data_IF_733726192747
#
_entry.id   IF_733726192747
#
_cell.length_a   1.000
_cell.length_b   1.000
_cell.length_c   1.000
_cell.angle_alpha   90.00
_cell.angle_beta   90.00
_cell.angle_gamma   90.00
#
_symmetry.space_group_name_H-M   'P 1'
#
loop_
_entity.id
_entity.type
_entity.pdbx_description
1 polymer ?
#
# COMPACT_ATOMS: atom_id res chain seq x y z
N UNK A 1 2.86 21.60 22.10
CA UNK A 1 1.54 21.05 22.99
C UNK A 1 0.47 20.95 22.74
N UNK A 2 0.53 22.46 22.59
CA UNK A 2 -1.38 23.54 22.67
C UNK A 2 -2.09 22.24 22.02
N UNK A 3 -2.35 21.99 21.27
CA UNK A 3 -3.57 20.85 20.27
C UNK A 3 -4.13 19.87 21.69
N UNK A 4 -2.82 18.82 22.33
CA UNK A 4 -3.23 17.92 23.30
C UNK A 4 -3.83 18.70 24.38
N UNK A 5 -2.93 19.61 25.32
CA UNK A 5 -3.65 20.57 26.37
C UNK A 5 -5.17 21.16 26.36
N UNK A 6 -5.19 21.26 25.16
CA UNK A 6 -6.60 22.18 24.56
C UNK A 6 -7.56 21.08 24.30
N UNK A 7 -7.62 19.99 23.72
CA UNK A 7 -8.33 19.06 23.80
C UNK A 7 -8.58 17.85 24.90
N UNK A 8 -7.95 17.13 26.00
CA UNK A 8 -7.61 16.62 26.57
C UNK A 8 -9.23 16.92 27.83
N UNK A 9 -9.11 18.66 28.41
CA UNK A 9 -9.98 19.15 29.17
C UNK A 9 -11.72 18.26 28.58
N UNK A 10 -11.62 18.22 26.87
CA UNK A 10 -13.23 17.81 26.90
C UNK A 10 -13.22 16.02 27.02
N UNK A 11 -12.53 15.42 27.79
CA UNK A 11 -13.19 14.38 28.05
C UNK A 11 -12.41 14.39 29.95
N UNK A 12 -12.60 15.24 30.82
CA UNK A 12 -12.37 15.91 31.90
C UNK A 12 -10.79 14.80 32.16
N UNK A 13 -9.79 14.84 30.88
CA UNK A 13 -8.46 14.57 31.69
C UNK A 13 -7.72 16.03 31.07
N UNK A 14 -6.10 15.80 31.84
CA UNK A 14 -5.02 16.58 31.50
C UNK A 14 -3.90 15.69 31.38
N UNK A 15 -2.88 16.72 30.55
CA UNK A 15 -1.58 16.24 30.15
C UNK A 15 -0.68 15.10 31.37
N UNK A 16 -0.52 15.58 32.43
CA UNK A 16 -0.39 14.88 33.60
C UNK A 16 -0.97 13.53 33.79
N UNK A 17 -2.56 13.40 33.51
CA UNK A 17 -2.79 11.84 33.48
C UNK A 17 -2.15 11.04 32.02
N UNK A 18 -1.72 11.60 30.98
CA UNK A 18 -0.83 10.90 30.33
C UNK A 18 0.47 10.11 30.66
N UNK A 19 0.11 8.60 30.42
CA UNK A 19 1.53 7.73 30.79
C UNK A 19 1.92 7.35 29.35
N UNK A 20 1.65 7.43 28.19
CA UNK A 20 2.85 7.26 27.37
C UNK A 20 1.89 7.52 25.96
N UNK A 21 2.80 8.09 24.97
CA UNK A 21 2.15 8.00 23.56
C UNK A 21 2.27 6.60 22.50
N UNK A 22 1.39 6.87 21.70
CA UNK A 22 1.33 5.67 20.64
C UNK A 22 1.39 6.25 19.61
N UNK A 23 2.51 5.61 18.70
CA UNK A 23 2.76 6.61 17.50
C UNK A 23 3.73 6.04 16.40
N UNK A 24 3.90 6.18 15.31
CA UNK A 24 4.94 6.11 14.59
C UNK A 24 6.14 6.49 14.82
N UNK A 25 7.30 6.46 13.86
CA UNK A 25 8.72 6.88 14.86
C UNK A 25 8.90 8.11 14.15
N UNK A 26 7.94 8.87 13.72
CA UNK A 26 8.14 9.85 13.36
C UNK A 26 9.11 11.37 14.17
N UNK A 27 9.81 12.16 13.75
CA UNK A 27 10.39 13.25 14.63
C UNK A 27 9.84 13.59 15.79
N UNK A 28 8.87 13.98 14.74
CA UNK A 28 7.53 14.60 15.88
C UNK A 28 6.99 14.33 16.88
N UNK A 29 6.40 12.86 16.48
CA UNK A 29 6.27 12.17 17.83
C UNK A 29 7.20 11.84 18.67
N UNK A 30 8.74 11.30 18.80
CA UNK A 30 9.65 11.29 19.23
C UNK A 30 9.96 12.62 20.20
N UNK A 31 9.61 13.59 19.86
CA UNK A 31 10.15 15.32 20.04
C UNK A 31 8.68 16.02 21.00
N UNK A 32 7.65 15.31 21.07
CA UNK A 32 6.43 15.44 21.80
C UNK A 32 6.48 14.49 23.10
N UNK A 33 6.93 12.98 22.27
CA UNK A 33 6.77 12.56 23.80
C UNK A 33 7.84 12.86 24.64
N UNK A 34 9.59 12.94 24.13
CA UNK A 34 10.42 13.96 25.19
C UNK A 34 9.54 14.90 25.84
N UNK A 35 8.77 15.83 25.18
CA UNK A 35 8.45 17.27 25.33
C UNK A 35 7.33 16.84 26.72
N UNK A 36 6.96 15.84 26.32
CA UNK A 36 5.77 15.01 27.25
C UNK A 36 6.08 14.38 28.82
N UNK A 37 7.77 14.35 28.73
CA UNK A 37 8.50 13.03 29.34
C UNK A 37 7.50 12.07 29.91
N UNK A 38 7.18 11.26 28.45
CA UNK A 38 6.37 10.01 28.79
C UNK A 38 7.02 9.39 27.85
N UNK A 39 7.36 7.60 27.69
CA UNK A 39 7.70 6.30 26.66
C UNK A 39 6.77 6.89 25.22
N UNK A 40 7.40 6.58 24.16
CA UNK A 40 6.23 6.36 23.06
C UNK A 40 7.22 5.10 22.77
N UNK A 41 5.69 4.21 23.00
CA UNK A 41 5.35 2.78 22.22
C UNK A 41 5.24 3.09 20.53
N UNK A 42 5.60 2.40 19.76
CA UNK A 42 6.23 2.19 18.55
C UNK A 42 4.59 1.71 17.82
N UNK A 43 4.32 2.20 16.85
CA UNK A 43 2.90 1.89 16.44
C UNK A 43 2.72 0.38 15.96
N UNK A 44 1.97 -0.54 16.25
CA UNK A 44 2.07 -1.87 15.78
C UNK A 44 1.50 -2.02 14.15
N UNK A 45 0.69 -1.16 13.46
CA UNK A 45 0.24 -1.07 12.32
C UNK A 45 1.56 -0.65 11.71
N UNK A 46 2.58 0.33 11.44
CA UNK A 46 3.71 0.65 11.13
C UNK A 46 4.75 -0.83 11.20
N UNK A 47 5.13 -1.21 12.12
CA UNK A 47 5.86 -2.43 12.70
C UNK A 47 5.38 -3.81 11.75
N UNK A 48 3.84 -3.63 11.59
CA UNK A 48 3.18 -4.96 10.92
C UNK A 48 4.00 -4.72 9.10
N UNK A 49 3.31 -3.20 8.87
CA UNK A 49 3.71 -2.78 7.19
C UNK A 49 5.27 -3.28 7.02
N UNK A 50 5.71 -3.05 7.99
CA UNK A 50 7.23 -3.74 7.95
C UNK A 50 8.28 -5.18 7.48
N UNK A 51 7.31 -6.02 8.38
CA UNK A 51 6.98 -6.81 8.01
C UNK A 51 6.73 -7.42 7.04
N UNK A 52 5.68 -7.04 6.40
CA UNK A 52 4.90 -7.57 5.09
C UNK A 52 5.82 -6.93 3.91
N UNK A 53 6.57 -5.53 3.90
CA UNK A 53 7.57 -4.98 3.28
C UNK A 53 8.62 -5.84 2.91
N UNK A 54 9.35 -6.27 4.16
CA UNK A 54 10.44 -7.56 4.06
C UNK A 54 9.79 -8.64 3.51
N UNK A 55 8.86 -9.30 3.80
CA UNK A 55 7.64 -10.26 3.54
C UNK A 55 8.12 -9.98 1.71
N UNK A 56 7.32 -8.92 1.25
CA UNK A 56 7.21 -9.03 -0.33
C UNK A 56 8.70 -8.82 -0.92
N UNK A 57 9.83 -8.43 -0.54
CA UNK A 57 11.29 -8.66 -1.24
C UNK A 57 11.75 -9.72 -2.17
N UNK A 58 11.12 -10.63 -1.86
CA UNK A 58 11.67 -11.60 -3.16
C UNK A 58 10.68 -11.48 -4.34
N UNK A 59 9.17 -10.99 -4.34
CA UNK A 59 8.29 -11.03 -5.53
C UNK A 59 8.32 -9.11 -5.91
N UNK A 60 9.40 -8.33 -5.46
CA UNK A 60 9.24 -7.22 -6.15
C UNK A 60 9.66 -6.89 -7.43
N UNK A 61 10.44 -7.50 -8.47
CA UNK A 61 10.32 -7.59 -9.68
C UNK A 61 9.03 -8.12 -10.33
N UNK A 62 8.23 -9.10 -9.65
CA UNK A 62 7.23 -9.34 -10.27
C UNK A 62 6.31 -8.51 -10.13
N UNK A 63 6.08 -8.19 -8.96
CA UNK A 63 5.26 -6.58 -8.97
C UNK A 63 5.53 -5.61 -9.17
N UNK A 64 6.91 -4.64 -9.45
CA UNK A 64 7.05 -3.55 -10.34
C UNK A 64 6.31 -3.81 -11.67
N UNK A 65 6.69 -5.25 -12.43
CA UNK A 65 6.25 -5.84 -13.81
C UNK A 65 4.78 -5.36 -13.92
N UNK A 66 4.09 -5.62 -12.76
CA UNK A 66 2.51 -5.49 -12.58
C UNK A 66 2.33 -4.10 -12.51
N UNK A 67 3.04 -3.33 -11.93
CA UNK A 67 3.00 -1.87 -11.71
C UNK A 67 2.94 -0.93 -12.71
N UNK A 68 4.20 -1.46 -13.88
CA UNK A 68 4.14 -0.70 -14.83
C UNK A 68 3.24 -1.54 -15.99
N UNK A 69 2.41 -2.37 -15.81
CA UNK A 69 1.76 -2.59 -16.81
C UNK A 69 0.48 -1.92 -16.63
N UNK A 70 -0.49 -2.14 -15.07
CA UNK A 70 -0.95 -1.34 -14.10
C UNK A 70 -0.78 0.42 -15.03
N UNK A 71 0.10 0.78 -15.13
CA UNK A 71 0.49 2.12 -15.68
C UNK A 71 0.10 2.41 -17.09
N UNK A 72 0.43 1.48 -17.95
CA UNK A 72 0.02 1.61 -19.04
C UNK A 72 -1.15 1.17 -19.83
N UNK A 73 -1.69 0.11 -18.91
CA UNK A 73 -3.26 0.09 -19.01
C UNK A 73 -4.24 1.79 -18.53
N UNK A 74 -3.15 2.63 -17.89
CA UNK A 74 -3.97 3.81 -17.27
C UNK A 74 -3.79 5.37 -18.68
N UNK A 75 -2.61 4.62 -19.82
CA UNK A 75 -2.83 5.40 -20.56
C UNK A 75 -4.35 5.68 -21.65
N UNK A 76 -4.53 7.02 -22.29
CA UNK A 76 -5.42 7.33 -23.03
C UNK A 76 -5.96 6.28 -24.07
N UNK A 77 -5.09 5.54 -24.85
CA UNK A 77 -5.46 4.64 -25.16
C UNK A 77 -5.68 3.18 -24.75
N UNK A 78 -5.06 2.79 -24.06
CA UNK A 78 -5.34 1.31 -23.56
C UNK A 78 -6.23 1.51 -22.57
N UNK A 79 -6.70 2.77 -21.62
CA UNK A 79 -7.85 2.29 -21.15
C UNK A 79 -9.17 2.58 -21.60
N UNK A 80 -9.69 3.03 -22.56
CA UNK A 80 -10.44 3.01 -24.08
C UNK A 80 -10.75 2.07 -24.27
N UNK A 81 -9.24 1.37 -24.76
CA UNK A 81 -9.80 -0.40 -25.35
C UNK A 81 -9.94 -1.07 -23.72
N UNK A 82 -9.61 -0.96 -22.50
CA UNK A 82 -9.83 -1.79 -21.77
C UNK A 82 -11.70 -1.31 -20.99
N UNK A 83 -11.99 -0.41 -21.11
CA UNK A 83 -13.45 0.10 -21.17
C UNK A 83 -14.19 -0.47 -21.81
N UNK A 84 -14.06 -1.20 -22.52
CA UNK A 84 -14.90 -1.81 -24.26
C UNK A 84 -15.39 -3.28 -23.44
N UNK A 85 -13.94 -3.31 -22.57
CA UNK A 85 -14.00 -5.51 -22.19
C UNK A 85 -14.20 -5.02 -20.84
N UNK A 86 -14.52 -4.28 -19.87
CA UNK A 86 -14.65 -4.16 -18.37
C UNK A 86 -14.84 -2.78 -18.14
N UNK A 87 -15.36 -2.84 -16.71
CA UNK A 87 -16.08 -1.52 -15.95
C UNK A 87 -14.48 -0.85 -15.33
N UNK A 88 -13.77 -2.50 -14.89
CA UNK A 88 -12.71 -2.26 -13.88
C UNK A 88 -11.36 -1.27 -14.49
N UNK A 89 -11.13 -0.64 -13.37
CA UNK A 89 -9.81 0.15 -14.08
C UNK A 89 -8.88 -0.02 -13.28
N UNK A 90 -7.45 -0.40 -13.69
CA UNK A 90 -6.18 -0.45 -13.12
C UNK A 90 -5.97 0.36 -11.65
N UNK A 91 -5.38 -0.18 -10.97
CA UNK A 91 -4.60 0.11 -9.51
C UNK A 91 -3.13 0.15 -9.44
N UNK A 92 -2.79 1.27 -8.87
CA UNK A 92 -1.39 1.49 -9.03
C UNK A 92 -0.67 1.21 -7.34
N UNK A 93 0.51 0.35 -7.35
CA UNK A 93 0.75 0.46 -5.91
C UNK A 93 1.44 1.97 -5.45
N UNK A 94 1.18 2.54 -4.13
CA UNK A 94 1.94 3.42 -3.55
C UNK A 94 2.57 3.12 -2.32
N UNK A 95 3.27 3.89 -2.28
CA UNK A 95 3.93 3.03 -1.05
C UNK A 95 3.60 3.90 0.36
N UNK A 96 3.47 4.81 0.70
CA UNK A 96 2.46 5.44 1.55
C UNK A 96 1.58 4.99 1.88
N UNK A 97 0.73 4.25 1.03
CA UNK A 97 -0.87 3.80 1.32
C UNK A 97 -0.07 1.89 1.47
N UNK A 98 -0.16 1.40 3.01
CA UNK A 98 0.37 0.25 2.92
C UNK A 98 -0.85 -1.27 2.34
N UNK A 99 -2.13 -0.54 1.68
CA UNK A 99 -2.56 -1.74 1.25
C UNK A 99 -2.88 -2.06 -0.12
N UNK A 100 -2.21 -1.06 -0.47
CA UNK A 100 -1.93 -0.35 -2.52
C UNK A 100 -1.72 -1.84 -3.41
N UNK A 101 -0.32 -2.43 -2.59
CA UNK A 101 0.34 -3.27 -3.05
C UNK A 101 -0.95 -4.48 -3.27
N UNK A 102 -1.32 -5.20 -1.95
CA UNK A 102 -3.05 -6.11 -2.51
C UNK A 102 -3.80 -5.76 -3.38
N UNK A 103 -4.23 -4.01 -3.35
CA UNK A 103 -5.41 -3.93 -4.26
C UNK A 103 -5.00 -4.11 -5.60
N UNK A 104 -3.39 -3.33 -5.80
CA UNK A 104 -3.00 -3.49 -7.36
C UNK A 104 -2.94 -5.06 -7.87
N UNK A 105 -2.45 -5.77 -7.07
CA UNK A 105 -2.62 -7.52 -6.91
C UNK A 105 -3.72 -7.71 -7.58
N UNK A 106 -4.73 -8.02 -6.90
CA UNK A 106 -5.90 -8.31 -6.77
C UNK A 106 -6.81 -7.87 -7.76
N UNK A 107 -6.56 -6.32 -8.42
CA UNK A 107 -7.16 -5.63 -9.55
C UNK A 107 -6.40 -6.91 -10.33
N UNK A 108 -5.19 -6.74 -10.53
CA UNK A 108 -4.45 -7.36 -11.72
C UNK A 108 -4.90 -8.87 -12.37
N UNK A 109 -5.40 -9.45 -11.02
CA UNK A 109 -6.10 -11.09 -11.31
C UNK A 109 -7.47 -11.02 -12.02
N UNK A 110 -7.68 -10.05 -11.57
CA UNK A 110 -9.26 -9.85 -11.93
C UNK A 110 -9.45 -9.28 -13.76
N UNK A 111 -8.07 -8.05 -13.98
CA UNK A 111 -7.86 -8.04 -15.04
C UNK A 111 -7.58 -8.91 -16.54
N UNK A 112 -6.70 -9.87 -15.51
CA UNK A 112 -5.91 -10.71 -16.64
C UNK A 112 -6.34 -11.72 -17.85
N UNK A 113 -7.77 -11.73 -17.61
CA UNK A 113 -8.92 -12.58 -18.46
C UNK A 113 -8.95 -11.41 -19.62
N UNK A 114 -9.25 -9.84 -19.39
CA UNK A 114 -9.26 -9.16 -20.44
C UNK A 114 -8.05 -8.83 -21.17
N UNK A 115 -6.66 -8.89 -20.80
CA UNK A 115 -5.63 -8.86 -21.41
C UNK A 115 -5.23 -9.33 -22.55
N UNK A 116 -4.93 -9.41 -23.69
CA UNK A 116 -4.33 -10.02 -24.61
C UNK A 116 -3.24 -10.21 -24.85
N UNK A 117 -2.53 -11.30 -25.23
CA UNK A 117 -1.26 -11.31 -25.40
C UNK A 117 -0.86 -10.79 -26.88
N UNK A 118 -1.76 -10.58 -27.69
CA UNK A 118 -1.77 -10.37 -29.27
C UNK A 118 -1.84 -8.64 -28.94
N UNK A 119 -1.77 -7.91 -28.21
CA UNK A 119 -1.75 -6.72 -28.45
C UNK A 119 0.29 -5.97 -28.23
N UNK A 120 0.66 -6.33 -28.99
CA UNK A 120 1.86 -5.72 -29.16
C UNK A 120 2.40 -4.75 -27.88
N UNK A 121 1.65 -3.51 -27.83
CA UNK A 121 1.83 -2.46 -27.09
C UNK A 121 1.51 -3.14 -25.33
N UNK A 122 1.49 -4.23 -25.29
CA UNK A 122 1.32 -4.94 -23.57
C UNK A 122 1.85 -6.32 -23.60
N UNK A 123 2.01 -6.98 -24.74
CA UNK A 123 2.76 -8.39 -25.07
C UNK A 123 4.25 -8.43 -23.68
N UNK A 124 5.12 -7.32 -24.03
CA UNK A 124 6.11 -7.08 -23.23
C UNK A 124 5.55 -7.01 -21.49
N UNK A 125 4.77 -6.65 -21.30
CA UNK A 125 4.09 -5.87 -19.60
C UNK A 125 3.20 -6.74 -19.61
N UNK A 126 3.27 -8.26 -19.90
CA UNK A 126 2.54 -9.22 -19.32
C UNK A 126 3.12 -9.93 -18.43
N UNK A 127 2.78 -10.40 -17.20
CA UNK A 127 3.61 -11.13 -16.64
C UNK A 127 3.91 -12.43 -16.75
N UNK A 128 4.86 -13.38 -17.00
CA UNK A 128 5.13 -14.77 -17.97
C UNK A 128 4.24 -15.45 -17.05
N UNK A 129 3.66 -16.99 -17.09
CA UNK A 129 2.79 -17.90 -16.53
C UNK A 129 3.58 -18.00 -15.24
N UNK A 130 4.98 -18.24 -15.09
CA UNK A 130 5.42 -18.55 -13.78
C UNK A 130 5.39 -17.51 -13.07
N UNK A 131 5.33 -16.47 -13.63
CA UNK A 131 5.37 -14.95 -12.40
C UNK A 131 3.95 -15.01 -12.14
N UNK A 132 3.36 -14.91 -13.18
CA UNK A 132 1.44 -15.23 -12.96
C UNK A 132 1.02 -15.93 -11.54
N UNK A 133 1.91 -17.50 -11.89
CA UNK A 133 1.10 -18.30 -10.75
C UNK A 133 1.53 -17.78 -9.11
N UNK A 134 3.15 -17.03 -9.22
CA UNK A 134 3.79 -16.75 -7.94
C UNK A 134 3.14 -15.61 -7.60
N UNK A 135 2.27 -15.06 -8.64
CA UNK A 135 1.78 -13.59 -7.70
C UNK A 135 0.19 -13.73 -7.28
N UNK A 136 -0.79 -14.98 -8.33
CA UNK A 136 -1.48 -15.24 -7.37
C UNK A 136 -1.56 -16.13 -6.17
N UNK A 137 -0.58 -17.16 -5.85
CA UNK A 137 0.30 -17.23 -4.33
C UNK A 137 0.53 -16.48 -3.63
N UNK A 138 0.91 -15.63 -4.05
CA UNK A 138 1.13 -14.31 -3.00
C UNK A 138 -0.02 -14.09 -2.52
N UNK A 139 -0.85 -13.68 -3.41
CA UNK A 139 -1.98 -12.87 -3.05
C UNK A 139 -3.00 -14.06 -2.31
N UNK A 140 -2.67 -15.23 -2.30
CA UNK A 140 -3.69 -16.06 -1.48
C UNK A 140 -2.99 -15.69 -0.27
N UNK A 141 -1.77 -15.75 0.42
CA UNK A 141 -0.81 -14.87 1.54
C UNK A 141 -0.88 -13.78 2.11
N UNK A 142 -1.48 -12.95 1.37
CA UNK A 142 -1.71 -11.39 1.85
C UNK A 142 -2.81 -11.31 2.72
#
# INVERSE_FOLDING_TARGET
MGAIERFLPFFGKTINGCKFLVGDNCAVNKRLANLMNVPLVGCASHRLNLAVREFLVPFETALDQVQQLMRKLRTLNQAAKLRMKTPLMPILRQDTRWSSTFSMLERYIRLREFLSADDDDMADLLPSRADHRKLEDLLSKL
#
